data_IF_334669860343
#
_entry.id   IF_334669860343
#
_cell.length_a   1.000
_cell.length_b   1.000
_cell.length_c   1.000
_cell.angle_alpha   90.00
_cell.angle_beta   90.00
_cell.angle_gamma   90.00
#
_symmetry.space_group_name_H-M   'P 1'
#
loop_
_entity.id
_entity.type
_entity.pdbx_description
1 polymer ?
#
# COMPACT_ATOMS: atom_id res chain seq x y z
N UNK A 1 -3.36 -6.14 10.20
CA UNK A 1 -2.56 -6.83 11.80
C UNK A 1 -1.49 -7.24 10.51
N UNK A 2 -0.48 -6.75 11.42
CA UNK A 2 0.93 -7.69 10.81
C UNK A 2 1.22 -8.14 11.70
N UNK A 3 2.15 -9.21 11.58
CA UNK A 3 2.76 -10.17 12.08
C UNK A 3 4.21 -10.75 11.71
N UNK A 4 5.28 -10.35 12.67
CA UNK A 4 6.34 -10.91 12.33
C UNK A 4 7.01 -11.96 13.31
N UNK A 5 7.35 -12.95 12.49
CA UNK A 5 7.57 -14.01 13.68
C UNK A 5 9.17 -14.85 13.03
N UNK A 6 9.44 -15.39 14.31
CA UNK A 6 11.09 -15.83 14.36
C UNK A 6 11.19 -16.95 15.68
N UNK A 7 11.55 -18.21 14.92
CA UNK A 7 11.86 -19.04 15.44
C UNK A 7 13.18 -18.66 16.07
N UNK A 8 13.36 -18.74 17.76
CA UNK A 8 14.63 -18.39 18.46
C UNK A 8 14.95 -19.37 19.39
N UNK A 9 16.60 -20.27 19.09
CA UNK A 9 17.17 -20.68 20.32
C UNK A 9 17.59 -19.81 21.58
N UNK A 10 17.37 -18.86 21.88
CA UNK A 10 17.48 -17.74 22.66
C UNK A 10 17.24 -16.00 22.38
N UNK A 11 16.40 -15.97 23.41
CA UNK A 11 15.97 -14.37 22.98
C UNK A 11 15.83 -13.70 24.45
N UNK A 12 16.05 -12.30 24.11
CA UNK A 12 16.18 -11.29 25.70
C UNK A 12 14.98 -10.14 25.16
N UNK A 13 14.23 -9.58 26.48
CA UNK A 13 13.91 -8.20 25.93
C UNK A 13 14.01 -7.51 27.41
N UNK A 14 14.41 -6.13 27.22
CA UNK A 14 14.14 -5.44 28.59
C UNK A 14 13.78 -4.23 28.20
N UNK A 15 13.21 -3.68 29.29
CA UNK A 15 12.55 -2.37 28.91
C UNK A 15 13.22 -0.99 29.54
N UNK A 16 13.44 -0.02 28.61
CA UNK A 16 14.54 0.83 29.24
C UNK A 16 13.82 2.26 29.35
N UNK A 17 13.10 3.05 28.42
CA UNK A 17 12.42 4.27 28.82
C UNK A 17 11.00 4.03 28.09
N UNK A 18 9.72 4.48 28.53
CA UNK A 18 8.63 4.41 28.33
C UNK A 18 8.56 5.37 27.21
N UNK A 19 7.50 5.51 25.98
CA UNK A 19 7.59 6.39 25.13
C UNK A 19 6.84 7.36 25.72
N UNK A 20 7.40 8.58 24.80
CA UNK A 20 6.83 10.02 24.89
C UNK A 20 5.89 10.29 23.91
N UNK A 21 5.43 9.24 22.96
CA UNK A 21 4.66 9.57 21.95
C UNK A 21 3.50 9.14 21.54
N UNK A 22 2.80 8.13 23.11
CA UNK A 22 1.87 7.83 23.15
C UNK A 22 0.67 8.05 24.77
N UNK A 23 -0.46 7.34 25.06
CA UNK A 23 -1.00 7.99 25.70
C UNK A 23 -0.31 6.91 27.46
N UNK A 24 0.24 7.97 28.31
CA UNK A 24 0.88 7.61 29.53
C UNK A 24 -0.19 6.31 29.86
N UNK A 25 -1.50 6.32 30.06
CA UNK A 25 -2.77 5.46 30.60
C UNK A 25 -2.47 4.33 29.75
N UNK A 26 -1.64 3.98 28.30
CA UNK A 26 -1.82 2.69 27.92
C UNK A 26 -0.56 1.70 27.42
N UNK A 27 0.17 2.80 28.50
CA UNK A 27 1.58 2.35 28.61
C UNK A 27 1.40 0.92 29.66
N UNK A 28 1.67 -0.06 29.64
CA UNK A 28 1.78 -1.27 30.26
C UNK A 28 2.67 -1.03 31.82
N UNK A 29 3.08 -1.55 33.06
CA UNK A 29 3.65 -1.70 34.34
C UNK A 29 5.12 -2.24 33.50
N UNK A 30 6.19 -0.97 33.93
CA UNK A 30 7.87 -1.32 33.52
C UNK A 30 7.49 -3.04 33.77
N UNK A 31 8.24 -4.06 32.61
CA UNK A 31 8.95 -5.15 33.01
C UNK A 31 10.32 -5.21 33.40
N UNK A 32 11.10 -6.44 34.10
CA UNK A 32 12.65 -6.76 34.10
C UNK A 32 13.33 -7.07 32.91
N UNK A 33 14.34 -7.10 32.64
CA UNK A 33 14.98 -7.99 31.85
C UNK A 33 14.14 -9.65 31.68
N UNK A 34 13.66 -9.65 30.28
CA UNK A 34 12.77 -10.91 30.36
C UNK A 34 13.95 -11.90 29.52
N UNK A 35 14.10 -13.52 29.50
CA UNK A 35 15.11 -14.28 28.61
C UNK A 35 13.93 -15.15 28.26
N UNK A 36 14.25 -16.09 26.91
CA UNK A 36 13.55 -17.43 26.82
C UNK A 36 14.32 -17.96 25.85
N UNK A 37 14.18 -19.71 26.22
CA UNK A 37 14.60 -20.37 25.09
C UNK A 37 13.70 -21.07 24.45
N UNK A 38 14.11 -21.43 23.20
CA UNK A 38 13.11 -22.04 22.31
C UNK A 38 12.16 -21.81 21.91
N UNK A 39 11.98 -20.37 21.71
CA UNK A 39 10.60 -20.05 21.73
C UNK A 39 10.32 -19.62 20.10
N UNK A 40 8.55 -19.22 19.76
CA UNK A 40 8.21 -18.66 18.43
C UNK A 40 8.38 -16.95 18.78
N UNK A 41 9.24 -16.04 18.85
CA UNK A 41 8.50 -14.63 18.68
C UNK A 41 7.80 -14.08 17.63
N UNK A 42 6.95 -13.65 18.32
CA UNK A 42 5.56 -12.79 17.13
C UNK A 42 5.96 -11.31 17.57
N UNK A 43 6.41 -10.22 16.74
CA UNK A 43 6.35 -8.82 16.29
C UNK A 43 5.04 -8.48 16.26
N UNK A 44 4.11 -8.18 16.76
CA UNK A 44 3.04 -7.66 16.48
C UNK A 44 2.08 -6.44 16.46
N UNK A 45 1.76 -5.71 15.37
CA UNK A 45 1.58 -4.16 14.84
C UNK A 45 0.13 -4.34 14.71
N UNK A 46 -0.54 -3.70 14.98
CA UNK A 46 -2.34 -3.63 15.32
C UNK A 46 -2.32 -2.39 13.54
N UNK A 47 -3.38 -2.59 13.20
CA UNK A 47 -3.51 -1.44 11.62
C UNK A 47 -5.07 -0.80 12.17
N UNK A 48 -5.18 0.47 11.93
CA UNK A 48 -6.01 1.22 12.16
C UNK A 48 -7.63 0.17 11.56
N UNK A 49 -8.06 -0.75 10.97
CA UNK A 49 -8.86 -1.08 10.69
C UNK A 49 -9.52 -2.49 11.04
N UNK A 50 -8.20 -3.14 11.72
CA UNK A 50 -8.12 -4.59 12.36
C UNK A 50 -9.14 -4.19 13.72
N UNK A 51 -9.61 -5.70 13.77
CA UNK A 51 -10.69 -6.07 15.01
C UNK A 51 -10.75 -7.46 14.99
N UNK A 52 -11.53 -8.34 15.58
CA UNK A 52 -11.72 -9.54 16.39
C UNK A 52 -11.56 -10.54 14.82
N UNK A 53 -11.67 -10.11 13.67
CA UNK A 53 -11.77 -10.99 12.86
C UNK A 53 -10.22 -10.96 12.28
N UNK A 54 -9.26 -10.11 12.43
CA UNK A 54 -7.82 -10.29 12.24
C UNK A 54 -7.07 -11.24 13.35
N UNK A 55 -7.81 -10.83 14.28
CA UNK A 55 -7.46 -11.36 15.85
C UNK A 55 -7.43 -13.40 15.27
N UNK A 56 -8.99 -13.58 15.00
CA UNK A 56 -9.15 -14.74 14.88
C UNK A 56 -8.31 -15.76 13.57
N UNK A 57 -8.53 -14.33 12.62
CA UNK A 57 -7.49 -15.25 11.26
C UNK A 57 -5.79 -15.75 11.77
N UNK A 58 -5.72 -14.45 12.46
CA UNK A 58 -3.70 -14.61 13.24
C UNK A 58 -3.64 -15.81 14.13
N UNK A 59 -4.73 -16.06 14.94
CA UNK A 59 -4.93 -17.58 16.03
C UNK A 59 -4.93 -18.27 14.97
N UNK A 60 -5.45 -18.73 14.08
CA UNK A 60 -5.49 -19.46 13.14
C UNK A 60 -4.76 -20.20 12.19
N UNK A 61 -4.18 -19.10 11.38
CA UNK A 61 -3.13 -19.46 11.28
C UNK A 61 -1.71 -19.68 11.68
N UNK A 62 -1.54 -19.47 13.41
CA UNK A 62 -0.27 -19.23 13.75
C UNK A 62 -0.78 -20.52 14.41
N UNK A 63 -1.72 -20.92 14.96
CA UNK A 63 -2.25 -22.20 15.64
C UNK A 63 -1.70 -23.06 14.79
N UNK A 64 -2.08 -23.19 13.52
CA UNK A 64 -1.23 -24.23 11.86
C UNK A 64 0.44 -24.28 12.03
N UNK A 65 0.94 -22.77 12.30
CA UNK A 65 2.19 -22.82 11.79
C UNK A 65 3.33 -23.63 13.12
N UNK A 66 2.77 -23.14 14.59
CA UNK A 66 3.16 -23.91 15.77
C UNK A 66 3.08 -25.35 15.75
N UNK A 67 2.11 -25.95 15.07
CA UNK A 67 1.98 -27.14 15.25
C UNK A 67 3.04 -28.07 13.76
N UNK A 68 3.12 -27.00 13.42
CA UNK A 68 4.17 -27.48 12.19
C UNK A 68 5.77 -27.70 12.49
N UNK A 69 6.14 -26.47 13.17
CA UNK A 69 7.46 -26.32 13.72
C UNK A 69 7.97 -26.88 15.23
N UNK A 70 6.97 -27.63 15.69
CA UNK A 70 7.08 -28.15 17.17
C UNK A 70 6.81 -27.33 18.19
N UNK A 71 6.19 -27.83 18.58
CA UNK A 71 5.09 -26.65 19.81
C UNK A 71 6.14 -25.69 20.85
N UNK A 72 6.37 -24.83 20.97
CA UNK A 72 7.10 -23.87 21.01
C UNK A 72 6.57 -22.32 21.90
N UNK A 73 6.72 -22.33 23.02
CA UNK A 73 5.96 -21.06 24.05
C UNK A 73 6.25 -19.81 22.84
N UNK A 74 5.19 -18.77 22.75
CA UNK A 74 4.90 -17.89 22.16
C UNK A 74 5.21 -16.69 23.13
N UNK A 75 6.31 -16.07 22.27
CA UNK A 75 6.33 -14.09 22.83
C UNK A 75 5.95 -13.50 21.92
N UNK A 76 5.30 -12.74 22.45
CA UNK A 76 4.24 -11.49 21.60
C UNK A 76 4.98 -10.40 21.56
N UNK A 77 5.62 -9.53 20.95
CA UNK A 77 5.93 -8.22 20.99
C UNK A 77 5.41 -7.47 20.44
N UNK A 78 4.84 -6.60 21.00
CA UNK A 78 4.24 -5.38 20.27
C UNK A 78 5.39 -4.25 19.74
N UNK A 79 4.88 -4.31 18.50
CA UNK A 79 5.94 -3.33 17.93
C UNK A 79 5.45 -2.57 16.44
N UNK A 80 4.38 -1.38 17.09
CA UNK A 80 4.03 -0.43 16.15
C UNK A 80 4.90 0.05 14.92
N UNK A 81 6.05 -0.27 14.73
CA UNK A 81 6.64 -0.06 13.25
C UNK A 81 7.08 -0.75 11.90
N UNK A 82 5.96 -1.71 12.43
CA UNK A 82 6.13 -2.53 11.13
C UNK A 82 4.99 -2.55 10.07
N UNK A 83 4.19 -0.93 10.87
CA UNK A 83 2.68 -0.34 10.03
C UNK A 83 3.27 1.16 10.17
N UNK A 84 2.68 1.82 9.09
CA UNK A 84 2.02 3.33 8.80
C UNK A 84 1.37 3.50 9.46
N UNK A 85 0.01 2.64 9.23
CA UNK A 85 -1.49 2.66 9.55
C UNK A 85 -1.71 2.29 10.72
N UNK A 86 -0.59 2.40 11.76
CA UNK A 86 -0.64 2.01 13.27
C UNK A 86 -2.52 2.59 13.65
N UNK A 87 -3.06 0.92 14.11
CA UNK A 87 -4.42 1.62 15.25
C UNK A 87 -4.03 2.65 16.21
N UNK A 88 -5.02 3.22 16.75
CA UNK A 88 -5.06 4.13 17.98
C UNK A 88 -4.53 2.85 19.27
N UNK A 89 -3.70 3.39 20.20
CA UNK A 89 -3.05 2.67 21.30
C UNK A 89 -4.17 1.77 22.41
N UNK A 90 -5.30 2.50 22.13
CA UNK A 90 -5.85 1.52 23.10
C UNK A 90 -6.77 0.44 22.72
N UNK A 91 -6.98 1.00 21.00
CA UNK A 91 -7.52 -0.20 20.10
C UNK A 91 -6.20 -1.41 19.85
N UNK A 92 -4.95 -1.11 19.70
CA UNK A 92 -3.92 -1.83 19.62
C UNK A 92 -3.88 -2.85 21.13
N UNK A 93 -3.62 -2.10 21.99
CA UNK A 93 -3.40 -2.77 23.63
C UNK A 93 -4.75 -4.11 23.94
N UNK A 94 -6.21 -3.74 23.51
CA UNK A 94 -7.18 -4.42 23.63
C UNK A 94 -6.77 -5.43 22.05
N UNK A 95 -6.65 -5.04 21.25
CA UNK A 95 -6.36 -6.44 20.20
C UNK A 95 -5.02 -7.73 20.42
N UNK A 96 -4.28 -6.91 20.76
CA UNK A 96 -2.61 -7.87 21.36
C UNK A 96 -3.30 -8.38 22.31
N UNK A 97 -4.33 -7.76 23.87
CA UNK A 97 -4.76 -8.63 24.50
C UNK A 97 -5.72 -10.10 24.18
N UNK A 98 -6.39 -9.83 23.15
CA UNK A 98 -7.34 -10.47 22.67
C UNK A 98 -6.79 -11.53 22.05
N UNK A 99 -5.78 -11.45 21.58
CA UNK A 99 -4.55 -12.21 20.24
C UNK A 99 -3.84 -13.32 21.25
N UNK A 100 -3.58 -12.49 22.55
CA UNK A 100 -2.43 -13.29 23.81
C UNK A 100 -3.66 -14.51 24.43
N UNK A 101 -5.24 -14.31 24.49
CA UNK A 101 -6.39 -15.05 25.13
C UNK A 101 -6.77 -15.72 23.77
N UNK A 102 -6.75 -15.60 22.81
CA UNK A 102 -6.82 -16.50 21.88
C UNK A 102 -6.15 -17.92 21.57
N UNK A 103 -4.80 -17.20 21.36
CA UNK A 103 -3.71 -18.30 21.55
C UNK A 103 -3.79 -19.22 22.55
N UNK A 104 -3.95 -18.65 24.01
CA UNK A 104 -4.05 -19.48 25.48
C UNK A 104 -4.95 -20.20 25.02
N UNK A 105 -6.44 -19.96 24.86
CA UNK A 105 -7.63 -21.04 24.75
C UNK A 105 -7.04 -22.11 24.28
N UNK A 106 -6.47 -22.14 22.79
CA UNK A 106 -6.11 -23.24 21.55
C UNK A 106 -5.25 -23.89 22.35
N UNK A 107 -4.72 -23.80 23.90
CA UNK A 107 -3.35 -24.64 24.53
C UNK A 107 -1.98 -24.05 24.50
N UNK A 108 -1.76 -22.44 24.06
CA UNK A 108 -0.24 -22.25 23.57
C UNK A 108 0.45 -22.15 24.42
N UNK A 109 1.47 -21.75 25.15
CA UNK A 109 1.76 -21.35 26.37
C UNK A 109 2.60 -19.91 25.43
N UNK A 110 1.88 -18.56 26.34
CA UNK A 110 2.43 -17.13 25.59
C UNK A 110 2.81 -16.47 26.53
N UNK A 111 3.73 -15.49 26.47
CA UNK A 111 4.24 -14.76 27.05
C UNK A 111 4.65 -13.09 25.91
N UNK A 112 3.08 -12.06 26.76
CA UNK A 112 3.20 -11.09 26.23
C UNK A 112 3.64 -9.83 27.03
N UNK A 113 4.67 -9.40 26.15
CA UNK A 113 5.70 -8.32 26.55
C UNK A 113 4.79 -6.82 26.62
N UNK A 114 5.41 -5.94 27.73
CA UNK A 114 4.84 -4.77 27.84
C UNK A 114 4.78 -3.41 26.72
N UNK A 115 3.68 -3.06 26.87
CA UNK A 115 3.84 -2.06 25.83
C UNK A 115 3.58 -1.15 26.12
N UNK A 116 4.45 -0.05 24.90
CA UNK A 116 4.90 1.41 25.19
C UNK A 116 6.22 1.70 25.62
N UNK A 117 7.14 0.68 25.45
CA UNK A 117 8.44 1.24 26.03
C UNK A 117 9.18 1.21 25.11
N UNK A 118 10.60 1.29 25.04
CA UNK A 118 11.71 1.46 24.20
C UNK A 118 12.61 0.21 24.64
N UNK A 119 12.60 -0.61 23.56
CA UNK A 119 12.97 -2.00 24.35
C UNK A 119 14.45 -2.47 23.90
N UNK A 120 15.55 -2.74 24.66
CA UNK A 120 16.35 -3.48 24.11
C UNK A 120 16.19 -5.10 24.16
N UNK A 121 16.37 -5.77 23.01
CA UNK A 121 16.53 -6.55 22.93
C UNK A 121 17.75 -7.47 21.93
N UNK A 122 17.39 -9.17 22.08
CA UNK A 122 18.68 -9.95 21.86
C UNK A 122 18.28 -11.09 21.30
N UNK A 123 18.52 -11.74 19.99
CA UNK A 123 17.83 -12.79 19.70
C UNK A 123 18.82 -13.42 18.34
N UNK A 124 18.86 -14.88 18.74
CA UNK A 124 19.66 -16.06 17.98
C UNK A 124 18.06 -16.76 17.49
N UNK A 125 18.35 -16.65 16.24
CA UNK A 125 17.59 -17.31 15.04
C UNK A 125 18.05 -18.65 15.00
N UNK A 126 17.15 -19.37 14.90
CA UNK A 126 17.79 -20.88 14.10
C UNK A 126 18.08 -21.01 12.68
N UNK A 127 17.70 -20.20 11.94
CA UNK A 127 18.07 -20.37 10.36
C UNK A 127 17.67 -21.21 9.72
N UNK A 128 16.44 -22.07 9.67
CA UNK A 128 16.24 -23.39 9.23
C UNK A 128 15.02 -22.37 8.01
N UNK A 129 14.60 -23.31 7.04
CA UNK A 129 13.56 -22.93 6.49
C UNK A 129 11.78 -22.55 7.30
N UNK A 130 11.51 -21.31 6.94
CA UNK A 130 10.38 -21.35 7.65
C UNK A 130 10.79 -20.62 9.42
N UNK A 131 11.77 -20.18 9.46
CA UNK A 131 12.46 -19.41 10.83
C UNK A 131 12.11 -17.96 10.87
N UNK A 132 11.70 -17.79 9.65
CA UNK A 132 11.53 -16.19 9.52
C UNK A 132 10.15 -16.03 8.91
N UNK A 133 8.95 -15.57 9.59
CA UNK A 133 7.65 -15.95 8.32
C UNK A 133 7.06 -14.46 8.79
N UNK A 134 6.48 -13.65 7.60
CA UNK A 134 6.02 -12.53 7.81
C UNK A 134 4.58 -12.79 7.43
N UNK A 135 3.34 -12.28 7.85
CA UNK A 135 2.08 -12.08 7.71
C UNK A 135 1.24 -11.23 7.82
N UNK A 136 0.35 -11.04 6.94
CA UNK A 136 -0.04 -9.68 7.03
C UNK A 136 -2.28 -10.36 6.90
N UNK A 137 -2.95 -9.78 7.85
CA UNK A 137 -3.93 -10.09 7.68
C UNK A 137 -5.06 -8.99 7.99
N UNK A 138 -6.26 -8.73 6.51
CA UNK A 138 -6.63 -8.04 6.10
C UNK A 138 -8.35 -8.07 6.71
N UNK A 139 -8.88 -9.11 7.07
CA UNK A 139 -10.34 -8.76 7.32
C UNK A 139 -10.76 -9.31 6.31
N UNK A 140 -11.96 -8.50 6.20
CA UNK A 140 -13.08 -8.53 5.18
C UNK A 140 -12.63 -8.05 4.21
N UNK A 141 -13.11 -8.49 3.00
CA UNK A 141 -13.07 -7.71 1.42
C UNK A 141 -13.64 -6.30 1.92
N UNK A 142 -14.23 -5.77 2.63
CA UNK A 142 -15.06 -4.38 3.18
C UNK A 142 -14.14 -3.56 3.70
N UNK A 143 -13.57 -4.27 4.28
CA UNK A 143 -12.16 -3.52 4.91
C UNK A 143 -11.21 -3.19 4.52
N UNK A 144 -10.59 -4.06 3.77
CA UNK A 144 -9.87 -4.18 2.44
C UNK A 144 -10.03 -3.04 1.57
N UNK A 145 -11.18 -2.49 1.15
CA UNK A 145 -11.46 -1.62 0.46
C UNK A 145 -11.40 -0.31 1.45
N UNK A 146 -11.93 -0.63 2.45
CA UNK A 146 -12.28 0.82 3.63
C UNK A 146 -10.72 1.41 3.14
N UNK A 147 -9.71 0.70 3.16
CA UNK A 147 -7.88 1.04 3.45
C UNK A 147 -7.64 1.53 2.42
N UNK A 148 -8.49 1.04 1.26
CA UNK A 148 -8.03 1.72 0.37
C UNK A 148 -8.82 3.36 -0.18
N UNK A 149 -9.96 3.06 0.19
CA UNK A 149 -10.64 4.55 0.67
C UNK A 149 -10.06 5.77 0.91
N UNK A 150 -9.41 5.00 2.25
CA UNK A 150 -8.80 6.09 3.22
C UNK A 150 -7.64 6.47 2.76
N UNK A 151 -7.16 5.39 1.99
CA UNK A 151 -5.30 6.07 1.40
C UNK A 151 -5.44 7.10 0.23
N UNK A 152 -6.83 6.97 -0.21
CA UNK A 152 -7.60 7.60 -1.41
C UNK A 152 -8.17 9.14 -1.39
N UNK A 153 -7.68 9.50 -0.02
CA UNK A 153 -8.44 10.65 0.81
C UNK A 153 -10.04 10.45 0.57
N UNK A 154 -10.88 9.74 0.12
CA UNK A 154 -12.32 9.32 -0.17
C UNK A 154 -12.90 9.13 1.29
N UNK A 155 -12.27 8.20 1.95
CA UNK A 155 -12.89 7.89 3.70
C UNK A 155 -11.59 8.60 4.42
N UNK A 156 -12.56 9.36 5.64
CA UNK A 156 -11.61 9.75 6.12
C UNK A 156 -10.94 8.72 7.39
N UNK A 157 -9.99 8.52 8.02
CA UNK A 157 -9.20 7.87 9.30
C UNK A 157 -9.72 6.67 9.94
N UNK A 158 -11.22 7.76 10.51
CA UNK A 158 -12.23 7.04 11.65
C UNK A 158 -13.43 6.53 10.72
N UNK A 159 -13.27 6.58 9.54
CA UNK A 159 -14.55 5.93 9.11
C UNK A 159 -15.09 3.99 8.83
N UNK A 160 -15.86 4.11 9.21
CA UNK A 160 -16.06 2.17 9.49
C UNK A 160 -16.53 1.78 7.83
N UNK A 161 -16.39 0.40 7.45
CA UNK A 161 -17.20 0.11 6.12
C UNK A 161 -18.03 0.83 5.56
N UNK A 162 -19.27 0.67 6.61
CA UNK A 162 -20.67 1.13 6.19
C UNK A 162 -20.26 2.91 5.65
N UNK A 163 -19.63 3.84 6.47
CA UNK A 163 -19.77 4.94 5.98
C UNK A 163 -18.51 5.18 4.61
N UNK A 164 -18.82 4.07 4.06
CA UNK A 164 -17.85 4.78 2.65
C UNK A 164 -19.01 4.84 1.46
N UNK A 165 -18.97 5.86 0.31
CA UNK A 165 -20.02 6.13 -0.48
C UNK A 165 -21.00 5.18 -1.34
N UNK A 166 -22.12 5.41 -1.20
CA UNK A 166 -23.64 4.38 -1.70
C UNK A 166 -22.40 4.17 -3.26
N UNK A 167 -21.71 4.53 -3.70
CA UNK A 167 -20.96 4.15 -5.19
C UNK A 167 -20.22 2.99 -4.60
N UNK A 168 -19.40 3.65 -3.77
CA UNK A 168 -18.23 2.32 -3.29
C UNK A 168 -18.73 0.97 -3.54
N UNK A 169 -19.70 0.32 -2.51
CA UNK A 169 -20.87 -0.65 -2.43
C UNK A 169 -20.75 -1.20 -3.65
N UNK A 170 -21.63 -0.41 -4.57
CA UNK A 170 -21.94 -0.81 -5.59
C UNK A 170 -20.77 -1.33 -6.34
N UNK A 171 -19.09 -1.08 -6.38
CA UNK A 171 -18.31 -1.60 -6.73
C UNK A 171 -17.44 -2.82 -6.02
N UNK A 172 -17.70 -2.84 -4.44
CA UNK A 172 -17.60 -3.85 -4.39
C UNK A 172 -18.56 -5.12 -4.66
N UNK A 173 -20.01 -4.78 -5.26
CA UNK A 173 -20.71 -6.03 -6.04
C UNK A 173 -20.44 -6.08 -7.00
N UNK A 174 -20.07 -4.92 -7.67
CA UNK A 174 -19.63 -5.20 -9.09
C UNK A 174 -18.10 -5.97 -9.56
N UNK A 175 -18.10 -7.23 -8.79
CA UNK A 175 -16.53 -7.81 -9.29
C UNK A 175 -15.61 -7.29 -9.38
N UNK A 176 -14.98 -6.29 -8.70
CA UNK A 176 -13.65 -6.05 -8.16
C UNK A 176 -13.34 -7.78 -7.81
N UNK A 177 -12.26 -7.42 -8.07
CA UNK A 177 -11.31 -8.81 -8.20
C UNK A 177 -10.25 -8.09 -7.16
N UNK A 178 -9.96 -8.53 -5.64
CA UNK A 178 -8.85 -8.33 -5.04
C UNK A 178 -7.86 -9.35 -5.56
N UNK A 179 -6.43 -8.41 -5.91
CA UNK A 179 -5.70 -9.55 -6.43
C UNK A 179 -4.24 -9.69 -5.37
N UNK A 180 -3.82 -10.68 -4.99
CA UNK A 180 -3.33 -11.25 -3.71
C UNK A 180 -1.62 -11.07 -3.68
N UNK A 181 -1.29 -10.64 -4.51
CA UNK A 181 -0.09 -10.88 -5.15
C UNK A 181 0.40 -9.67 -5.95
N UNK A 182 1.66 -9.20 -6.24
CA UNK A 182 2.51 -7.73 -7.56
C UNK A 182 2.19 -8.98 -8.93
N UNK A 183 2.55 -9.99 -8.44
CA UNK A 183 2.54 -11.23 -10.14
C UNK A 183 0.77 -10.95 -10.98
N UNK A 184 0.22 -11.25 -9.78
CA UNK A 184 -0.73 -11.09 -10.29
C UNK A 184 -1.75 -9.38 -10.95
N UNK A 185 -1.05 -8.93 -9.88
CA UNK A 185 -1.31 -7.38 -10.55
C UNK A 185 -0.58 -7.36 -11.93
N UNK A 186 0.84 -7.51 -11.72
CA UNK A 186 1.51 -7.66 -13.39
C UNK A 186 0.44 -8.56 -14.54
N UNK A 187 0.04 -9.67 -14.21
CA UNK A 187 -0.43 -10.29 -15.16
C UNK A 187 -1.65 -9.79 -15.35
N UNK A 188 -2.75 -9.05 -14.79
CA UNK A 188 -3.73 -8.25 -14.99
C UNK A 188 -3.62 -6.87 -15.82
N UNK A 189 -2.73 -5.96 -15.02
CA UNK A 189 -2.02 -5.25 -16.32
C UNK A 189 -1.63 -4.95 -17.39
N UNK A 190 -0.93 -6.11 -17.77
CA UNK A 190 -0.76 -6.60 -18.98
C UNK A 190 -1.33 -7.29 -19.90
N UNK A 191 -2.41 -7.96 -19.38
CA UNK A 191 -3.46 -8.66 -20.14
C UNK A 191 -4.70 -6.95 -20.61
N UNK A 192 -4.87 -6.15 -19.76
CA UNK A 192 -5.42 -4.83 -19.96
C UNK A 192 -5.07 -4.22 -20.91
N UNK A 193 -3.89 -3.96 -20.82
CA UNK A 193 -2.82 -3.79 -22.39
C UNK A 193 -2.98 -4.04 -23.50
N UNK A 194 -2.86 -5.38 -23.59
CA UNK A 194 -3.19 -6.13 -24.65
C UNK A 194 -4.71 -5.86 -24.99
N UNK A 195 -5.37 -6.03 -24.19
CA UNK A 195 -7.09 -5.95 -24.72
C UNK A 195 -7.27 -4.44 -25.13
N UNK A 196 -6.31 -3.33 -24.77
CA UNK A 196 -6.26 -1.68 -25.38
C UNK A 196 -5.51 -1.84 -26.93
N UNK A 197 -4.59 -2.89 -26.66
CA UNK A 197 -3.87 -2.70 -28.10
C UNK A 197 -4.63 -3.39 -29.33
N UNK A 198 -4.91 -4.41 -28.89
CA UNK A 198 -6.25 -5.08 -30.10
C UNK A 198 -7.95 -5.06 -30.19
N UNK A 199 -8.04 -3.35 -29.65
CA UNK A 199 -8.62 -2.67 -29.53
C UNK A 199 -9.31 -1.62 -30.89
N UNK A 200 -9.48 -2.51 -32.12
CA UNK A 200 -9.98 -1.57 -33.18
C UNK A 200 -10.22 0.12 -33.38
N UNK A 201 -9.77 0.91 -33.41
CA UNK A 201 -10.51 2.43 -33.52
C UNK A 201 -11.38 2.57 -32.16
N UNK A 202 -10.94 2.41 -31.17
CA UNK A 202 -11.25 3.21 -29.50
C UNK A 202 -9.91 2.77 -28.82
N UNK A 203 -8.92 2.38 -28.86
CA UNK A 203 -7.93 2.04 -27.77
C UNK A 203 -7.89 3.29 -27.00
N UNK A 204 -8.30 3.26 -25.61
CA UNK A 204 -7.74 4.50 -25.21
C UNK A 204 -7.11 3.98 -23.44
N UNK A 205 -5.86 4.46 -23.19
CA UNK A 205 -5.33 4.31 -21.65
C UNK A 205 -5.28 5.12 -20.76
N UNK A 206 -5.24 5.24 -19.58
CA UNK A 206 -5.25 6.11 -18.88
C UNK A 206 -4.53 5.92 -17.68
N UNK A 207 -3.57 6.43 -17.48
CA UNK A 207 -2.44 5.98 -16.67
C UNK A 207 -2.00 7.01 -15.66
N UNK A 208 -1.50 6.79 -14.49
CA UNK A 208 -0.63 7.71 -13.38
C UNK A 208 0.35 7.39 -12.74
N UNK A 209 1.76 7.67 -12.84
CA UNK A 209 2.88 7.61 -12.41
C UNK A 209 3.15 7.84 -11.19
N UNK A 210 3.60 6.94 -9.82
CA UNK A 210 4.13 7.03 -8.85
C UNK A 210 5.28 7.31 -8.58
N UNK A 211 5.93 8.11 -6.90
CA UNK A 211 7.03 8.19 -6.81
C UNK A 211 7.49 8.52 -5.46
N UNK A 212 7.72 7.11 -4.50
CA UNK A 212 7.83 7.16 -3.39
C UNK A 212 9.52 6.17 -3.23
N UNK A 213 10.30 7.56 -2.94
CA UNK A 213 11.66 6.92 -2.04
C UNK A 213 12.76 6.21 -3.02
N UNK A 214 12.39 5.68 -3.67
CA UNK A 214 13.59 4.94 -4.66
C UNK A 214 13.67 6.33 -6.22
N UNK A 215 14.76 6.81 -6.27
CA UNK A 215 15.59 7.60 -7.18
C UNK A 215 15.56 7.16 -8.94
N UNK A 216 14.74 6.00 -9.30
CA UNK A 216 14.42 5.63 -10.15
C UNK A 216 13.19 4.89 -10.41
N UNK A 217 12.45 5.22 -11.37
CA UNK A 217 11.48 4.79 -11.53
C UNK A 217 10.51 2.97 -11.87
N UNK A 218 10.03 2.26 -11.22
CA UNK A 218 10.03 1.43 -11.31
C UNK A 218 10.01 0.32 -12.73
N UNK A 219 10.84 0.10 -13.14
CA UNK A 219 10.47 -0.94 -14.81
C UNK A 219 9.37 -1.68 -14.18
N UNK A 220 8.11 -1.30 -14.51
CA UNK A 220 7.46 -2.60 -14.73
C UNK A 220 5.84 -1.34 -15.97
N UNK A 221 5.26 -2.27 -16.68
CA UNK A 221 3.91 -1.41 -17.49
C UNK A 221 4.62 -0.45 -18.30
N UNK A 222 5.22 0.37 -17.65
CA UNK A 222 5.23 2.04 -18.07
C UNK A 222 6.59 2.50 -19.10
N UNK A 223 7.64 1.36 -19.12
CA UNK A 223 8.71 1.22 -20.13
C UNK A 223 7.94 1.10 -21.08
N UNK A 224 7.26 0.22 -21.64
CA UNK A 224 6.02 0.19 -22.78
C UNK A 224 5.50 1.55 -23.47
N UNK A 225 5.29 2.40 -22.77
CA UNK A 225 4.87 3.82 -23.18
C UNK A 225 5.35 4.19 -24.74
N UNK A 226 6.66 4.16 -24.66
CA UNK A 226 7.06 4.55 -25.89
C UNK A 226 6.38 3.19 -26.91
N UNK A 227 6.57 1.99 -26.54
CA UNK A 227 6.42 1.33 -27.97
C UNK A 227 4.62 1.19 -28.20
N UNK A 228 4.46 1.66 -27.14
CA UNK A 228 2.57 1.87 -27.34
C UNK A 228 1.99 2.89 -28.34
N UNK A 229 3.11 3.96 -28.00
CA UNK A 229 3.01 5.83 -29.17
C UNK A 229 3.71 5.29 -30.16
N UNK A 230 4.93 3.96 -30.71
CA UNK A 230 5.12 4.14 -31.57
C UNK A 230 5.07 2.91 -32.71
N UNK A 231 4.21 2.13 -31.69
CA UNK A 231 3.67 0.63 -32.92
C UNK A 231 2.37 1.05 -32.55
N UNK A 232 1.58 1.67 -31.95
CA UNK A 232 -0.01 1.65 -32.30
C UNK A 232 -0.15 3.34 -31.93
N UNK A 233 -0.56 3.46 -33.37
CA UNK A 233 -0.42 4.99 -33.77
C UNK A 233 -2.44 5.10 -33.41
N UNK A 234 -2.85 4.41 -33.16
CA UNK A 234 -4.54 4.12 -32.98
C UNK A 234 -5.08 4.60 -31.61
N UNK A 235 -4.12 4.19 -30.63
CA UNK A 235 -4.41 4.19 -29.08
C UNK A 235 -4.27 5.80 -28.73
N UNK A 236 -5.44 6.36 -27.89
CA UNK A 236 -4.73 7.42 -27.30
C UNK A 236 -4.66 7.08 -25.70
N UNK A 237 -3.73 7.86 -25.06
CA UNK A 237 -2.90 7.59 -23.70
C UNK A 237 -3.09 9.10 -22.94
N UNK A 238 -3.69 9.14 -21.88
CA UNK A 238 -3.98 10.04 -21.06
C UNK A 238 -3.07 9.74 -19.81
N UNK A 239 -1.69 10.89 -19.55
CA UNK A 239 -0.93 10.73 -18.52
C UNK A 239 -0.79 11.59 -17.50
N UNK A 240 -1.46 11.41 -16.55
CA UNK A 240 -1.22 12.12 -15.02
C UNK A 240 -0.34 11.87 -14.69
N UNK A 241 0.82 12.80 -14.17
CA UNK A 241 2.26 12.60 -13.69
C UNK A 241 2.42 13.89 -12.49
N UNK A 242 3.20 13.66 -11.17
CA UNK A 242 2.90 14.57 -9.77
C UNK A 242 4.26 15.15 -10.29
N UNK A 243 4.31 16.59 -11.25
CA UNK A 243 5.29 16.97 -11.65
C UNK A 243 5.83 18.05 -10.70
N UNK A 244 5.93 18.01 -9.23
CA UNK A 244 6.04 18.51 -8.17
C UNK A 244 7.79 18.03 -8.11
N UNK A 245 7.37 16.41 -8.76
CA UNK A 245 8.51 15.36 -8.52
C UNK A 245 9.54 15.55 -9.09
N UNK A 246 10.75 16.14 -9.34
CA UNK A 246 11.88 16.03 -10.74
C UNK A 246 11.99 15.38 -11.12
N UNK A 247 11.75 13.42 -11.05
CA UNK A 247 11.89 12.64 -11.45
C UNK A 247 11.27 13.08 -12.98
N UNK A 248 9.82 13.00 -12.21
CA UNK A 248 8.92 13.08 -13.12
C UNK A 248 8.44 14.14 -13.90
N UNK A 249 8.75 15.76 -13.89
CA UNK A 249 8.97 16.62 -14.30
C UNK A 249 9.99 16.81 -15.46
N UNK A 250 10.92 15.48 -15.17
CA UNK A 250 12.47 15.74 -16.37
C UNK A 250 11.34 14.31 -17.38
N UNK A 251 11.15 13.71 -17.29
CA UNK A 251 10.46 12.33 -17.64
C UNK A 251 9.23 12.89 -18.58
N UNK A 252 8.93 13.93 -18.28
CA UNK A 252 7.81 14.84 -19.10
C UNK A 252 8.24 15.82 -20.17
N UNK A 253 9.62 16.36 -19.80
CA UNK A 253 9.99 16.96 -21.09
C UNK A 253 10.65 16.24 -21.56
N UNK A 254 11.38 14.82 -21.37
CA UNK A 254 11.68 13.58 -22.37
C UNK A 254 10.66 13.55 -23.43
N UNK A 255 9.17 13.45 -22.79
CA UNK A 255 8.27 12.96 -23.66
C UNK A 255 7.60 13.95 -24.48
N UNK A 256 7.45 15.46 -24.30
CA UNK A 256 7.90 16.78 -24.98
C UNK A 256 8.47 16.89 -26.45
N UNK A 257 10.22 16.45 -25.74
CA UNK A 257 11.05 16.67 -26.38
C UNK A 257 11.00 15.35 -27.54
N UNK A 258 10.54 13.91 -27.36
CA UNK A 258 10.33 12.98 -27.88
C UNK A 258 9.08 12.72 -29.17
N UNK A 259 8.28 13.12 -28.42
CA UNK A 259 6.65 12.87 -29.46
C UNK A 259 6.07 13.95 -29.68
N UNK A 260 6.69 15.62 -29.96
CA UNK A 260 5.93 16.61 -30.10
C UNK A 260 4.60 16.06 -30.89
N UNK A 261 4.39 15.25 -32.21
CA UNK A 261 3.35 15.63 -32.82
C UNK A 261 2.07 14.20 -32.18
N UNK A 262 2.50 13.73 -31.67
CA UNK A 262 2.10 12.98 -30.50
C UNK A 262 1.05 13.98 -29.78
N UNK A 263 1.64 14.45 -28.75
CA UNK A 263 1.31 15.14 -27.77
C UNK A 263 0.71 16.69 -28.77
N UNK A 264 0.71 17.27 -29.66
CA UNK A 264 -0.20 18.45 -30.16
C UNK A 264 -1.29 17.81 -31.19
N UNK A 265 -1.29 16.69 -31.59
CA UNK A 265 -2.84 15.52 -31.93
C UNK A 265 -3.50 15.49 -31.02
N UNK A 266 -3.10 15.55 -29.59
CA UNK A 266 -4.17 15.02 -28.51
C UNK A 266 -4.10 13.16 -28.26
N UNK A 267 -3.02 12.93 -29.23
CA UNK A 267 -2.83 11.26 -29.21
C UNK A 267 -2.49 10.98 -27.71
N UNK A 268 -1.62 11.96 -27.13
CA UNK A 268 -0.30 11.79 -25.72
C UNK A 268 -1.14 12.87 -24.97
N UNK A 269 -1.47 12.99 -23.92
CA UNK A 269 -1.83 14.11 -23.35
C UNK A 269 -1.50 13.74 -21.91
N UNK A 270 -0.78 14.84 -21.35
CA UNK A 270 0.03 14.58 -20.00
C UNK A 270 -0.76 16.01 -18.98
N UNK A 271 -0.71 15.33 -18.19
CA UNK A 271 -1.43 16.05 -16.93
C UNK A 271 -0.88 16.48 -15.83
N UNK A 272 -0.83 17.36 -14.62
CA UNK A 272 -0.20 17.00 -13.76
C UNK A 272 -1.56 16.56 -12.77
N UNK A 273 -0.72 15.63 -11.53
CA UNK A 273 -1.51 15.21 -10.51
C UNK A 273 -1.33 15.90 -9.58
N UNK A 274 -2.45 16.02 -8.41
CA UNK A 274 -2.21 15.95 -7.32
C UNK A 274 -1.86 14.95 -6.45
N UNK A 275 -1.95 14.14 -6.37
CA UNK A 275 -1.68 12.82 -6.29
C UNK A 275 -0.32 11.69 -6.29
N UNK A 276 0.09 11.57 -5.46
CA UNK A 276 1.66 10.80 -5.21
C UNK A 276 1.80 9.64 -5.06
N UNK A 277 0.63 8.80 -4.84
CA UNK A 277 0.71 7.75 -4.22
C UNK A 277 -0.71 6.33 -4.86
N UNK A 278 -0.72 6.81 -5.81
CA UNK A 278 -1.43 5.72 -6.59
C UNK A 278 -1.40 5.14 -8.13
N UNK A 279 -1.46 4.23 -8.93
CA UNK A 279 -0.94 3.44 -9.53
C UNK A 279 -1.98 3.16 -10.59
N UNK A 280 -2.43 3.36 -11.66
CA UNK A 280 -3.48 3.25 -12.35
C UNK A 280 -3.17 2.84 -13.86
N UNK A 281 -4.09 2.16 -14.50
CA UNK A 281 -4.55 1.87 -16.07
C UNK A 281 -5.81 1.49 -16.04
N UNK A 282 -6.49 2.58 -17.07
CA UNK A 282 -7.44 2.31 -17.42
C UNK A 282 -7.85 1.95 -19.04
N UNK A 283 -8.77 1.10 -19.07
CA UNK A 283 -9.38 0.97 -20.43
C UNK A 283 -10.94 1.23 -20.43
N UNK A 284 -11.92 1.57 -21.60
CA UNK A 284 -12.79 1.56 -21.73
C UNK A 284 -13.62 0.69 -21.29
N UNK A 285 -13.74 -0.59 -20.73
CA UNK A 285 -14.22 -1.63 -19.91
C UNK A 285 -13.82 -2.14 -19.17
N UNK A 286 -12.41 -1.95 -18.29
CA UNK A 286 -12.00 -2.25 -17.55
C UNK A 286 -10.79 -1.33 -16.55
N UNK A 287 -10.90 -1.68 -15.38
CA UNK A 287 -10.02 -0.98 -14.59
C UNK A 287 -8.99 -1.97 -13.75
N UNK A 288 -8.05 -1.35 -13.70
CA UNK A 288 -6.83 -1.62 -12.58
C UNK A 288 -6.44 -0.57 -12.12
N UNK A 289 -6.64 -0.62 -10.77
CA UNK A 289 -6.33 0.09 -9.35
C UNK A 289 -5.18 -0.76 -8.62
N UNK A 290 -3.42 -0.35 -8.90
CA UNK A 290 -2.38 -0.61 -8.20
C UNK A 290 -1.78 0.31 -7.53
N UNK A 291 -1.23 -0.21 -6.08
CA UNK A 291 -0.80 0.61 -5.46
C UNK A 291 1.12 -0.22 -5.00
N UNK A 292 2.56 0.31 -5.57
CA UNK A 292 2.97 -0.21 -5.67
C UNK A 292 4.04 0.07 -4.46
N UNK A 293 5.40 -0.81 -3.68
CA UNK A 293 5.66 -0.70 -2.60
C UNK A 293 7.11 -1.74 -3.70
N UNK A 294 8.25 -1.43 -3.60
CA UNK A 294 9.31 -2.14 -3.21
C UNK A 294 10.08 -2.29 -1.97
N UNK A 295 10.71 -3.13 -1.38
CA UNK A 295 11.63 -3.03 -0.65
C UNK A 295 13.08 -3.02 -1.03
N UNK A 296 14.21 -1.56 -0.89
CA UNK A 296 15.40 -1.84 -1.10
C UNK A 296 16.25 -2.58 -0.44
N UNK A 297 15.56 -3.63 0.54
CA UNK A 297 16.22 -4.75 1.53
C UNK A 297 15.80 -5.71 1.15
N UNK A 298 16.28 -7.02 1.55
CA UNK A 298 15.45 -8.15 1.69
C UNK A 298 15.04 -7.95 3.41
N UNK A 299 14.46 -8.09 3.82
CA UNK A 299 13.86 -8.22 4.99
C UNK A 299 12.89 -6.95 5.50
N UNK A 300 12.79 -5.73 4.73
CA UNK A 300 12.12 -4.79 5.41
C UNK A 300 10.66 -5.10 5.21
N UNK A 301 9.85 -5.30 6.63
CA UNK A 301 8.47 -5.54 6.45
C UNK A 301 7.76 -4.33 7.00
N UNK A 302 7.21 -2.96 6.49
CA UNK A 302 6.97 -2.15 6.48
C UNK A 302 6.50 -1.45 5.41
N UNK A 303 4.90 -1.94 4.58
CA UNK A 303 4.58 -1.28 4.00
C UNK A 303 3.82 -1.47 2.47
N UNK A 304 3.63 -3.21 2.65
CA UNK A 304 3.46 -4.00 1.91
C UNK A 304 1.75 -4.06 1.28
N UNK A 305 1.53 -3.04 0.61
CA UNK A 305 0.32 -3.11 -0.29
C UNK A 305 0.96 -4.20 -1.54
N UNK A 306 0.57 -4.94 -1.64
CA UNK A 306 0.69 -6.43 -2.75
C UNK A 306 -0.25 -6.14 -3.48
N UNK A 307 -1.37 -5.51 -3.11
CA UNK A 307 -2.75 -5.80 -4.24
C UNK A 307 -2.69 -4.53 -5.34
N UNK A 308 -3.89 -5.41 -5.99
CA UNK A 308 -4.57 -4.41 -7.54
C UNK A 308 -5.82 -4.67 -6.97
N UNK A 309 -6.63 -3.88 -7.33
CA UNK A 309 -8.17 -3.87 -7.59
C UNK A 309 -8.38 -3.85 -9.32
N UNK A 310 -8.89 -5.00 -9.78
CA UNK A 310 -9.51 -5.18 -11.18
C UNK A 310 -10.67 -5.44 -11.20
N UNK A 311 -11.56 -4.72 -12.54
CA UNK A 311 -12.75 -5.03 -12.77
C UNK A 311 -12.85 -4.64 -14.40
N UNK A 312 -13.58 -5.57 -14.98
CA UNK A 312 -14.40 -5.46 -15.90
C UNK A 312 -15.77 -4.63 -16.36
N UNK A 313 -15.87 -3.64 -15.74
CA UNK A 313 -17.48 -3.34 -16.16
C UNK A 313 -17.23 -1.74 -16.70
N UNK A 314 -18.29 -1.52 -18.11
CA UNK A 314 -17.72 -0.43 -18.68
C UNK A 314 -18.31 0.90 -17.87
N UNK A 315 -19.37 0.48 -17.08
CA UNK A 315 -20.22 1.78 -16.34
C UNK A 315 -19.08 2.40 -15.11
N UNK A 316 -18.37 1.01 -14.79
CA UNK A 316 -17.50 1.55 -13.14
C UNK A 316 -16.09 2.22 -14.08
N UNK A 317 -15.70 1.94 -15.23
CA UNK A 317 -14.68 2.17 -16.18
C UNK A 317 -14.91 3.68 -16.10
N UNK A 318 -16.33 3.89 -17.16
CA UNK A 318 -16.54 5.00 -17.38
C UNK A 318 -16.41 5.94 -15.93
N UNK A 319 -16.97 6.01 -15.05
CA UNK A 319 -17.07 6.59 -13.45
C UNK A 319 -15.83 7.08 -13.49
N UNK A 320 -14.86 5.97 -13.07
CA UNK A 320 -13.81 6.28 -13.05
C UNK A 320 -12.69 7.15 -13.84
N UNK A 321 -13.06 7.40 -14.99
CA UNK A 321 -12.48 8.16 -16.10
C UNK A 321 -12.78 9.75 -15.47
N UNK A 322 -14.21 9.49 -15.74
CA UNK A 322 -14.76 10.71 -14.90
C UNK A 322 -14.31 11.64 -13.32
N UNK A 323 -13.51 10.27 -12.60
CA UNK A 323 -13.08 11.28 -11.07
C UNK A 323 -11.54 10.75 -11.16
N UNK A 324 -11.08 10.60 -12.40
CA UNK A 324 -9.52 10.51 -13.16
C UNK A 324 -9.35 12.19 -13.13
N UNK A 325 -10.55 12.19 -14.30
CA UNK A 325 -10.36 14.02 -14.54
C UNK A 325 -10.28 15.39 -13.50
N UNK A 326 -11.38 14.62 -12.27
CA UNK A 326 -11.68 15.46 -11.38
C UNK A 326 -11.23 15.73 -10.18
N UNK A 327 -10.07 14.79 -10.17
CA UNK A 327 -9.99 14.63 -8.59
C UNK A 327 -8.15 14.19 -8.73
N UNK A 328 -8.01 13.29 -9.62
CA UNK A 328 -6.38 12.71 -10.14
C UNK A 328 -5.77 14.06 -11.06
N UNK A 329 -6.20 14.35 -12.20
CA UNK A 329 -5.92 15.57 -12.48
C UNK A 329 -5.91 17.04 -12.04
N UNK A 330 -5.18 17.47 -12.30
CA UNK A 330 -5.33 19.24 -11.73
C UNK A 330 -6.49 19.87 -12.27
N UNK A 331 -7.31 20.39 -12.05
CA UNK A 331 -8.25 21.56 -12.74
C UNK A 331 -7.62 22.29 -13.53
N UNK A 332 -6.93 22.96 -12.42
CA UNK A 332 -6.19 24.00 -12.94
C UNK A 332 -5.00 24.51 -14.07
N UNK A 333 -4.78 23.23 -14.39
CA UNK A 333 -3.89 22.92 -14.65
C UNK A 333 -4.14 22.16 -16.62
N UNK A 334 -4.76 21.55 -16.56
CA UNK A 334 -5.87 21.11 -17.48
C UNK A 334 -4.48 20.23 -18.36
N UNK A 335 -5.24 19.82 -19.76
CA UNK A 335 -4.15 19.38 -20.51
C UNK A 335 -2.93 20.29 -20.80
N UNK A 336 -1.45 19.46 -20.78
CA UNK A 336 -0.21 20.42 -20.98
C UNK A 336 -0.42 20.11 -22.17
N UNK A 337 -0.10 21.19 -23.23
CA UNK A 337 0.40 21.13 -24.83
C UNK A 337 1.24 21.30 -25.13
N UNK A 338 2.82 22.37 -24.61
CA UNK A 338 3.30 22.72 -25.13
C UNK A 338 4.14 22.75 -23.89
N UNK A 339 5.96 22.51 -24.18
CA UNK A 339 7.15 22.90 -23.53
C UNK A 339 7.08 23.61 -22.36
N UNK A 340 6.90 24.82 -23.05
CA UNK A 340 6.67 26.51 -21.96
C UNK A 340 5.29 26.01 -20.78
N UNK A 341 4.39 25.56 -21.52
CA UNK A 341 2.97 25.42 -20.73
C UNK A 341 3.70 24.77 -19.69
N UNK A 342 4.43 22.98 -19.78
CA UNK A 342 4.84 21.96 -19.08
C UNK A 342 5.80 22.58 -18.02
N UNK A 343 6.95 23.85 -18.44
CA UNK A 343 7.69 24.30 -17.64
C UNK A 343 7.08 25.49 -16.66
N UNK A 344 6.11 25.93 -16.74
CA UNK A 344 5.00 26.99 -16.35
C UNK A 344 4.95 26.73 -15.22
N UNK A 345 3.90 25.34 -15.20
CA UNK A 345 3.45 24.43 -14.36
C UNK A 345 4.62 23.97 -13.39
N UNK A 346 5.28 23.47 -13.95
CA UNK A 346 6.67 23.10 -13.18
C UNK A 346 7.06 24.46 -12.03
N UNK A 347 7.26 25.37 -12.48
CA UNK A 347 8.13 26.60 -11.63
C UNK A 347 6.87 26.80 -10.62
N UNK A 348 5.33 27.28 -11.18
CA UNK A 348 4.65 27.19 -10.39
C UNK A 348 4.53 26.31 -9.03
N UNK A 349 4.84 24.82 -8.96
CA UNK A 349 4.51 24.09 -8.10
C UNK A 349 5.97 24.36 -7.12
N UNK A 350 7.59 24.61 -7.85
CA UNK A 350 8.24 24.85 -7.03
C UNK A 350 8.17 26.06 -6.24
N UNK A 351 7.86 27.09 -6.58
CA UNK A 351 7.38 28.32 -5.92
C UNK A 351 6.40 27.92 -4.93
N UNK A 352 5.31 26.94 -5.01
CA UNK A 352 4.74 26.47 -4.23
C UNK A 352 5.08 26.31 -2.77
N UNK A 353 6.38 25.47 -3.32
CA UNK A 353 6.58 24.01 -1.98
C UNK A 353 7.54 24.81 -1.65
N UNK A 354 8.26 25.55 -2.34
CA UNK A 354 9.13 26.79 -1.14
C UNK A 354 8.54 27.74 -0.26
N UNK A 355 7.35 28.18 -0.50
CA UNK A 355 6.77 29.06 0.24
C UNK A 355 5.61 28.52 1.33
N UNK A 356 5.52 26.88 1.26
CA UNK A 356 5.08 26.13 2.48
C UNK A 356 6.56 25.60 3.74
N UNK A 357 7.45 25.43 2.71
CA UNK A 357 8.38 25.40 3.71
C UNK A 357 9.14 26.41 4.03
N UNK A 358 8.45 27.51 4.20
CA UNK A 358 8.83 28.19 5.15
C UNK A 358 7.84 28.86 6.39
N UNK A 359 6.89 28.46 6.42
CA UNK A 359 5.88 28.44 7.76
C UNK A 359 5.61 27.35 8.89
#
# INVERSE_FOLDING_TARGET
MIIDSYQCSSCYFEDKRPSNRIDPATISPPQPRAEFENVLVMFVCIERYDGREEVEQAAEEFGALVGMLGERPIVLCPNVHLSVDKAPEKQAVALIADLEKKLTERGYTVHRLSFGYHKRYGMECNGNVGSVVGRRFYGSDHKQFLRLMTRLGVCPPDALPKDMPVWAEVLMQRQLKVLGSRRETYNAAKRMCEDQLDATGQGELWTCMLFEGERQPMDDYLSQLYTIIEEYPDVRVHRAMNLSVPGFSNAARHLFRKYPDAIESGRLRIYSSKVSDIEFLLSRDAVLLAFPQIPHKAGSHAGEISFGIYCKDADFAKNLIQWYQSFLVDPEVGWIRTESELDAVISELEEEAFQDGRE
#
